data_IF_945165002149
#
_entry.id   IF_945165002149
#
_cell.length_a   1.000
_cell.length_b   1.000
_cell.length_c   1.000
_cell.angle_alpha   90.00
_cell.angle_beta   90.00
_cell.angle_gamma   90.00
#
_symmetry.space_group_name_H-M   'P 1'
#
loop_
_entity.id
_entity.type
_entity.pdbx_description
1 polymer ?
#
# COMPACT_ATOMS: atom_id res chain seq x y z
N UNK A 1 0.32 -19.61 33.31
CA UNK A 1 0.55 -17.92 34.06
C UNK A 1 1.63 -17.24 33.34
N UNK A 2 3.01 -18.39 33.29
CA UNK A 2 4.23 -18.02 32.52
C UNK A 2 4.39 -18.44 31.00
N UNK A 3 3.84 -19.19 30.67
CA UNK A 3 3.65 -19.56 29.87
C UNK A 3 2.65 -18.50 28.71
N UNK A 4 1.59 -17.93 28.56
CA UNK A 4 0.90 -17.05 29.00
C UNK A 4 1.46 -15.61 28.92
N UNK A 5 2.70 -15.56 29.79
CA UNK A 5 3.00 -14.04 29.45
C UNK A 5 4.33 -13.57 28.67
N UNK A 6 5.06 -14.73 28.50
CA UNK A 6 6.00 -15.66 26.98
C UNK A 6 5.36 -15.36 26.04
N UNK A 7 4.30 -16.08 25.63
CA UNK A 7 3.88 -15.84 24.22
C UNK A 7 3.00 -14.40 24.02
N UNK A 8 2.58 -13.95 25.31
CA UNK A 8 1.98 -12.35 24.64
C UNK A 8 3.68 -11.13 24.59
N UNK A 9 4.56 -11.08 25.74
CA UNK A 9 5.89 -10.59 25.27
C UNK A 9 5.99 -10.54 23.92
N UNK A 10 6.52 -12.21 23.31
CA UNK A 10 7.35 -12.45 22.07
C UNK A 10 5.90 -11.94 21.04
N UNK A 11 4.84 -12.01 20.84
CA UNK A 11 3.93 -11.16 20.11
C UNK A 11 4.23 -9.74 20.06
N UNK A 12 3.94 -8.93 21.20
CA UNK A 12 4.26 -7.66 20.77
C UNK A 12 5.65 -7.39 20.66
N UNK A 13 7.13 -8.14 20.89
CA UNK A 13 8.30 -8.06 20.14
C UNK A 13 8.13 -8.10 18.61
N UNK A 14 7.48 -9.24 18.30
CA UNK A 14 7.41 -9.98 16.84
C UNK A 14 6.25 -8.23 16.22
N UNK A 15 5.12 -7.82 16.54
CA UNK A 15 4.90 -6.78 16.36
C UNK A 15 5.84 -5.46 16.18
N UNK A 16 6.40 -5.22 17.39
CA UNK A 16 7.42 -3.96 17.45
C UNK A 16 8.42 -4.44 15.59
N UNK A 17 8.81 -5.31 15.67
CA UNK A 17 10.11 -5.54 14.98
C UNK A 17 9.26 -5.44 13.37
N UNK A 18 8.27 -5.92 13.18
CA UNK A 18 7.38 -5.82 11.86
C UNK A 18 7.18 -4.57 11.57
N UNK A 19 7.12 -3.60 12.49
CA UNK A 19 6.62 -2.09 12.14
C UNK A 19 7.74 -1.37 11.85
N UNK A 20 9.22 -1.88 12.54
CA UNK A 20 10.45 -1.39 12.32
C UNK A 20 11.04 -1.55 11.30
N UNK A 21 10.90 -2.70 10.30
CA UNK A 21 11.10 -3.23 9.45
C UNK A 21 10.78 -2.17 8.21
N UNK A 22 9.44 -1.68 8.33
CA UNK A 22 8.98 -0.37 7.94
C UNK A 22 7.44 -0.59 7.03
N UNK A 23 6.94 0.15 6.28
CA UNK A 23 5.16 -0.15 5.83
C UNK A 23 5.53 -0.84 4.41
N UNK A 24 6.93 -0.75 3.37
CA UNK A 24 6.90 -1.05 2.35
C UNK A 24 6.57 -2.86 2.95
N UNK A 25 6.96 -3.33 3.91
CA UNK A 25 7.46 -4.75 3.82
C UNK A 25 5.55 -5.32 3.77
N UNK A 26 4.95 -4.84 4.19
CA UNK A 26 3.48 -5.27 4.22
C UNK A 26 2.64 -4.80 2.77
N UNK A 27 3.01 -3.94 1.84
CA UNK A 27 2.15 -3.85 0.58
C UNK A 27 2.99 -4.26 -0.54
N UNK A 28 4.37 -4.36 -0.74
CA UNK A 28 5.36 -4.47 -1.94
C UNK A 28 6.02 -5.50 -1.16
N UNK A 29 6.16 -6.46 -0.79
CA UNK A 29 7.14 -7.73 0.00
C UNK A 29 8.37 -7.30 -0.97
N UNK A 30 9.88 -6.90 -0.54
CA UNK A 30 10.91 -7.45 -1.23
C UNK A 30 11.52 -8.76 -0.97
N UNK A 31 12.22 -9.41 -1.91
CA UNK A 31 12.51 -10.94 -1.31
C UNK A 31 13.23 -11.16 -0.23
N UNK A 32 14.25 -9.72 0.41
CA UNK A 32 14.83 -9.60 1.74
C UNK A 32 13.87 -9.43 2.81
N UNK A 33 12.57 -9.00 2.52
CA UNK A 33 11.12 -8.54 3.53
C UNK A 33 10.74 -10.07 3.67
N UNK A 34 11.05 -10.85 2.95
CA UNK A 34 9.93 -12.26 2.68
C UNK A 34 11.12 -13.17 3.52
N UNK A 35 12.07 -12.80 3.24
CA UNK A 35 13.42 -13.88 4.38
C UNK A 35 13.48 -13.42 5.44
N UNK A 36 13.57 -12.40 5.92
CA UNK A 36 13.10 -12.13 7.51
C UNK A 36 11.90 -11.88 8.04
N UNK A 37 11.07 -12.61 7.53
CA UNK A 37 9.48 -12.35 8.16
C UNK A 37 9.56 -14.23 8.43
N UNK A 38 10.21 -14.77 7.53
CA UNK A 38 10.35 -16.17 7.66
C UNK A 38 11.24 -16.24 8.72
N UNK A 39 12.20 -15.74 8.97
CA UNK A 39 13.68 -16.01 9.79
C UNK A 39 12.83 -15.44 11.35
N UNK A 40 12.09 -14.49 11.12
CA UNK A 40 12.04 -13.95 12.59
C UNK A 40 10.45 -15.33 12.73
N UNK A 41 9.34 -15.46 12.01
CA UNK A 41 8.43 -16.77 12.29
C UNK A 41 9.47 -17.59 13.37
N UNK A 42 10.31 -18.41 12.58
CA UNK A 42 10.95 -19.74 13.07
C UNK A 42 11.59 -19.06 14.44
N UNK A 43 12.23 -17.89 14.79
CA UNK A 43 13.14 -17.88 15.99
C UNK A 43 11.96 -17.31 16.99
N UNK A 44 10.87 -16.43 16.26
CA UNK A 44 10.20 -16.22 17.67
C UNK A 44 9.44 -17.52 18.42
N UNK A 45 9.04 -18.47 17.35
CA UNK A 45 8.58 -19.44 17.94
C UNK A 45 9.45 -20.51 18.62
N UNK A 46 10.74 -20.10 18.53
CA UNK A 46 11.63 -21.28 19.64
C UNK A 46 11.64 -21.23 21.08
N UNK A 47 11.07 -19.97 21.78
CA UNK A 47 11.09 -20.38 23.17
C UNK A 47 9.95 -20.45 23.87
N UNK A 48 8.87 -21.17 22.77
CA UNK A 48 7.94 -21.76 22.69
C UNK A 48 7.78 -23.91 23.24
N UNK A 49 8.97 -23.84 22.57
CA UNK A 49 9.37 -25.25 22.18
C UNK A 49 10.95 -25.28 23.37
N UNK A 50 11.37 -24.54 23.28
CA UNK A 50 12.60 -24.08 23.85
C UNK A 50 12.33 -24.07 25.05
N UNK A 51 13.52 -23.49 26.58
CA UNK A 51 13.28 -22.48 27.42
C UNK A 51 14.16 -21.41 27.67
N UNK A 52 14.52 -21.46 26.11
CA UNK A 52 15.80 -20.36 25.76
C UNK A 52 15.68 -19.00 25.42
N UNK A 53 14.94 -18.05 26.25
CA UNK A 53 14.33 -17.04 26.02
C UNK A 53 14.94 -15.52 25.78
N UNK A 54 16.24 -15.12 26.71
CA UNK A 54 16.73 -14.98 26.32
C UNK A 54 17.95 -14.52 25.21
N UNK A 55 18.21 -15.56 24.45
CA UNK A 55 19.28 -16.01 24.07
C UNK A 55 18.47 -15.62 22.16
N UNK A 56 16.55 -16.01 22.08
CA UNK A 56 16.23 -15.52 20.99
C UNK A 56 15.74 -14.18 21.21
N UNK A 57 15.98 -13.45 21.97
CA UNK A 57 15.64 -11.92 21.98
C UNK A 57 16.92 -11.25 21.39
N UNK A 58 18.18 -11.88 22.24
CA UNK A 58 19.29 -11.11 21.17
C UNK A 58 19.26 -11.51 19.81
N UNK A 59 18.73 -12.61 19.18
CA UNK A 59 19.11 -12.84 17.75
C UNK A 59 17.98 -12.30 16.97
N UNK A 60 16.61 -11.93 17.64
CA UNK A 60 15.73 -11.17 17.03
C UNK A 60 16.05 -9.73 16.86
N UNK A 61 17.10 -9.45 18.05
CA UNK A 61 17.51 -7.43 17.88
C UNK A 61 18.92 -7.62 16.65
N UNK A 62 19.48 -8.71 16.42
CA UNK A 62 20.49 -9.29 15.23
C UNK A 62 19.77 -8.79 14.13
N UNK A 63 19.05 -9.66 13.95
CA UNK A 63 17.89 -10.09 12.85
C UNK A 63 17.48 -8.28 12.15
N UNK A 64 16.63 -7.38 13.42
CA UNK A 64 16.70 -6.09 12.51
C UNK A 64 17.72 -5.13 12.40
N UNK A 65 18.69 -5.31 13.20
CA UNK A 65 19.51 -4.74 12.70
C UNK A 65 20.15 -4.63 11.39
N UNK A 66 20.12 -5.93 11.26
CA UNK A 66 20.45 -6.67 10.03
C UNK A 66 19.56 -6.25 8.59
N UNK A 67 18.21 -6.28 9.31
CA UNK A 67 17.72 -6.00 7.91
C UNK A 67 17.60 -4.56 7.66
N UNK A 68 17.75 -3.76 8.75
CA UNK A 68 17.61 -1.87 8.69
C UNK A 68 19.09 -1.41 7.69
N UNK A 69 20.17 -2.76 8.17
CA UNK A 69 21.35 -2.31 7.39
C UNK A 69 20.89 -2.66 6.10
N UNK A 70 20.22 -3.98 5.31
CA UNK A 70 20.26 -4.16 4.60
C UNK A 70 19.06 -2.74 3.34
N UNK A 71 18.06 -2.74 3.96
CA UNK A 71 16.99 -1.65 4.27
C UNK A 71 17.98 -0.27 3.47
N UNK A 72 18.68 -0.11 4.76
CA UNK A 72 19.90 1.41 4.22
C UNK A 72 20.68 1.11 3.20
N UNK A 73 21.46 0.03 2.84
CA UNK A 73 22.29 -0.36 1.63
C UNK A 73 21.05 -0.47 0.42
N UNK A 74 19.90 -0.87 0.21
CA UNK A 74 19.39 -0.89 -0.80
C UNK A 74 19.03 0.72 -1.36
N UNK A 75 19.03 2.02 -0.39
CA UNK A 75 18.53 3.43 -0.93
C UNK A 75 19.35 4.11 -1.59
N UNK A 76 20.61 3.39 -1.85
CA UNK A 76 21.69 4.04 -3.09
C UNK A 76 21.60 3.03 -4.16
N UNK A 77 21.61 3.44 -5.14
CA UNK A 77 21.37 2.76 -6.63
C UNK A 77 22.55 1.61 -7.15
N UNK A 78 23.48 1.62 -6.43
CA UNK A 78 24.42 0.73 -6.20
C UNK A 78 24.13 -1.07 -5.63
N UNK A 79 23.62 -0.56 -4.09
CA UNK A 79 22.96 -1.70 -3.30
C UNK A 79 21.63 -2.20 -3.84
N UNK A 80 20.79 -1.16 -4.42
CA UNK A 80 19.76 -1.54 -5.20
C UNK A 80 19.81 -2.67 -5.78
N UNK A 81 20.40 -2.09 -7.07
CA UNK A 81 21.22 -2.80 -8.31
C UNK A 81 21.55 -4.04 -8.00
N UNK A 82 22.87 -3.95 -7.09
CA UNK A 82 23.00 -5.49 -6.66
C UNK A 82 22.48 -6.57 -5.70
N UNK A 83 20.65 -6.04 -4.76
CA UNK A 83 20.64 -6.59 -3.62
C UNK A 83 19.32 -7.09 -4.49
N UNK A 84 18.35 -5.89 -5.45
CA UNK A 84 17.39 -6.42 -5.82
C UNK A 84 17.48 -6.49 -7.75
N UNK A 85 18.44 -6.42 -8.27
CA UNK A 85 18.75 -6.27 -9.79
C UNK A 85 18.06 -4.90 -10.09
N UNK A 86 18.25 -5.04 -11.39
CA UNK A 86 17.53 -4.50 -12.48
C UNK A 86 16.75 -4.81 -13.37
N UNK A 87 15.52 -3.69 -13.83
CA UNK A 87 14.28 -4.20 -14.60
C UNK A 87 14.90 -4.55 -16.03
N UNK A 88 14.31 -5.33 -16.71
CA UNK A 88 14.55 -6.07 -17.69
C UNK A 88 13.52 -5.97 -18.42
N UNK A 89 13.39 -6.02 -19.66
CA UNK A 89 12.32 -5.58 -20.67
C UNK A 89 11.94 -6.78 -21.50
N UNK A 90 11.22 -7.29 -21.18
CA UNK A 90 10.88 -8.84 -21.31
C UNK A 90 9.83 -8.20 -22.98
N UNK A 91 9.18 -7.78 -23.42
CA UNK A 91 8.53 -6.90 -24.51
C UNK A 91 8.81 -5.78 -24.97
N UNK A 92 9.32 -5.56 -26.28
CA UNK A 92 9.12 -4.24 -26.96
C UNK A 92 8.50 -4.13 -27.93
N UNK A 93 7.95 -3.41 -28.37
CA UNK A 93 7.08 -2.94 -29.72
C UNK A 93 6.11 -4.16 -30.36
N UNK A 94 5.49 -5.01 -29.02
CA UNK A 94 4.62 -6.13 -29.12
C UNK A 94 5.63 -7.30 -29.84
N UNK A 95 6.82 -7.47 -29.50
CA UNK A 95 7.43 -8.24 -29.85
C UNK A 95 8.43 -8.67 -29.19
N UNK A 96 8.26 -10.35 -28.32
CA UNK A 96 9.14 -10.96 -26.88
C UNK A 96 10.54 -10.72 -27.48
N UNK A 97 11.38 -10.53 -26.42
CA UNK A 97 12.48 -10.17 -26.51
C UNK A 97 13.20 -11.59 -25.65
N UNK A 98 13.22 -12.70 -26.44
CA UNK A 98 13.53 -14.33 -26.00
C UNK A 98 14.81 -14.28 -24.75
N UNK A 99 15.94 -13.32 -25.02
CA UNK A 99 17.42 -13.43 -24.68
C UNK A 99 16.86 -12.98 -23.00
N UNK A 100 15.94 -11.73 -23.00
CA UNK A 100 15.43 -11.81 -21.70
C UNK A 100 15.00 -12.79 -21.04
N UNK A 101 13.54 -13.51 -21.27
CA UNK A 101 13.13 -14.66 -20.99
C UNK A 101 14.51 -15.74 -20.43
N UNK A 102 15.22 -15.53 -21.00
CA UNK A 102 16.21 -16.92 -20.42
C UNK A 102 17.07 -16.48 -19.80
N UNK A 103 17.03 -15.18 -19.40
CA UNK A 103 18.01 -14.13 -18.17
C UNK A 103 17.41 -14.44 -17.37
N UNK A 104 15.73 -14.64 -17.32
CA UNK A 104 14.96 -13.84 -16.30
C UNK A 104 14.05 -15.49 -15.98
N UNK A 105 14.77 -16.70 -16.19
CA UNK A 105 14.20 -17.74 -16.47
C UNK A 105 12.47 -17.87 -16.73
N UNK A 106 11.98 -17.10 -17.53
CA UNK A 106 10.62 -17.26 -17.41
C UNK A 106 10.39 -17.90 -18.73
N UNK A 107 9.20 -18.61 -18.78
CA UNK A 107 8.80 -18.96 -19.98
C UNK A 107 8.01 -18.28 -21.12
N UNK A 108 7.36 -18.14 -21.85
CA UNK A 108 5.95 -17.29 -22.69
C UNK A 108 5.19 -17.89 -22.41
N UNK A 109 4.90 -18.90 -22.22
CA UNK A 109 3.51 -19.36 -21.22
C UNK A 109 2.95 -18.31 -19.95
N UNK A 110 4.31 -18.11 -18.81
CA UNK A 110 4.02 -17.55 -17.61
C UNK A 110 3.69 -15.98 -18.31
N UNK A 111 5.07 -14.89 -19.04
CA UNK A 111 4.77 -14.04 -19.64
C UNK A 111 3.14 -13.65 -20.29
N UNK A 112 2.82 -14.61 -21.28
CA UNK A 112 1.52 -14.40 -21.70
C UNK A 112 0.54 -14.49 -20.76
N UNK A 113 0.62 -15.60 -19.64
CA UNK A 113 -0.40 -15.18 -18.58
C UNK A 113 -0.38 -14.04 -17.44
N UNK A 114 0.25 -13.62 -17.42
CA UNK A 114 0.47 -12.41 -16.63
C UNK A 114 0.25 -11.13 -17.27
N UNK A 115 0.37 -11.07 -18.91
CA UNK A 115 -0.28 -10.51 -19.80
C UNK A 115 -1.68 -10.11 -19.74
N UNK A 116 -2.48 -11.33 -19.74
CA UNK A 116 -3.94 -11.90 -19.61
C UNK A 116 -4.59 -11.31 -18.15
N UNK A 117 -3.79 -11.47 -17.05
CA UNK A 117 -4.23 -11.14 -16.03
C UNK A 117 -4.62 -9.78 -15.57
N UNK A 118 -3.45 -9.02 -16.31
CA UNK A 118 -3.08 -7.41 -16.49
C UNK A 118 -4.28 -7.34 -17.50
N UNK A 119 -5.08 -7.63 -18.64
CA UNK A 119 -6.09 -7.08 -19.16
C UNK A 119 -5.78 -6.87 -20.45
N UNK A 120 -4.31 -8.05 -21.28
CA UNK A 120 -3.67 -7.55 -21.96
C UNK A 120 -3.64 -9.15 -23.17
N UNK A 121 -4.53 -9.67 -23.95
CA UNK A 121 -4.43 -11.12 -23.97
C UNK A 121 -3.44 -11.18 -25.06
N UNK A 122 -3.07 -9.56 -26.28
CA UNK A 122 -2.43 -10.33 -27.13
C UNK A 122 -1.00 -9.33 -26.96
N UNK A 123 0.35 -9.74 -27.00
CA UNK A 123 1.73 -9.58 -27.26
C UNK A 123 1.77 -7.97 -28.23
N UNK A 124 0.50 -7.94 -29.21
CA UNK A 124 0.93 -7.11 -30.00
C UNK A 124 0.42 -5.44 -29.83
N UNK A 125 -0.61 -5.30 -28.24
CA UNK A 125 -1.15 -4.77 -27.71
C UNK A 125 -0.44 -3.53 -26.81
N UNK A 126 1.11 -4.54 -26.57
CA UNK A 126 1.47 -3.91 -25.60
C UNK A 126 2.68 -3.17 -26.39
N UNK A 127 3.02 -2.51 -26.05
CA UNK A 127 4.28 -1.48 -26.09
C UNK A 127 5.58 -1.86 -25.34
N UNK A 128 5.60 -2.25 -23.71
CA UNK A 128 6.54 -2.71 -23.13
C UNK A 128 5.59 -3.47 -22.29
N UNK A 129 6.52 -4.39 -22.09
CA UNK A 129 6.31 -5.46 -20.14
C UNK A 129 7.65 -5.17 -19.88
N UNK A 130 7.81 -4.65 -18.59
CA UNK A 130 9.04 -4.99 -17.71
C UNK A 130 8.68 -6.10 -16.83
N UNK A 131 10.26 -6.54 -16.65
CA UNK A 131 10.04 -7.28 -15.35
C UNK A 131 10.88 -6.48 -14.17
N UNK A 132 10.01 -6.12 -13.04
CA UNK A 132 10.73 -5.04 -12.06
C UNK A 132 11.51 -5.90 -10.87
N UNK A 133 12.34 -5.53 -10.78
CA UNK A 133 13.24 -5.95 -9.21
C UNK A 133 12.39 -6.99 -8.68
N UNK A 134 11.49 -6.69 -8.35
CA UNK A 134 10.40 -7.49 -7.06
C UNK A 134 9.84 -8.64 -7.24
N UNK A 135 10.30 -8.55 -8.87
CA UNK A 135 9.35 -9.84 -9.58
C UNK A 135 7.92 -9.65 -10.24
N UNK A 136 7.75 -8.46 -10.64
CA UNK A 136 6.16 -8.39 -11.00
C UNK A 136 6.28 -7.50 -12.32
N UNK A 137 5.33 -8.23 -13.24
CA UNK A 137 6.00 -7.73 -14.31
C UNK A 137 4.52 -6.29 -14.60
N UNK A 138 5.39 -5.06 -15.23
CA UNK A 138 4.54 -3.65 -15.25
C UNK A 138 4.24 -4.18 -16.88
N UNK A 139 2.91 -3.69 -17.45
CA UNK A 139 2.60 -3.91 -18.65
C UNK A 139 2.25 -2.48 -19.26
N UNK A 140 2.64 -1.65 -20.39
CA UNK A 140 2.70 -0.37 -20.63
C UNK A 140 2.10 -0.61 -22.17
N UNK A 141 0.49 -0.69 -22.52
CA UNK A 141 -0.47 -0.96 -23.43
C UNK A 141 0.29 -0.19 -24.78
N UNK A 142 0.22 -0.22 -26.11
CA UNK A 142 0.88 0.71 -27.14
C UNK A 142 -0.48 1.88 -26.94
N UNK A 143 -0.49 2.77 -27.70
CA UNK A 143 -0.96 4.14 -27.40
C UNK A 143 -2.58 4.19 -27.93
N UNK A 144 -2.38 3.52 -28.71
CA UNK A 144 -3.73 2.51 -29.68
C UNK A 144 -5.02 2.04 -28.51
N UNK A 145 -4.49 1.22 -27.53
CA UNK A 145 -4.82 0.21 -26.47
C UNK A 145 -4.88 1.10 -25.06
N UNK A 146 -4.58 1.97 -25.13
CA UNK A 146 -4.20 3.14 -23.33
C UNK A 146 -5.79 3.35 -23.20
N UNK A 147 -6.36 3.21 -22.00
CA UNK A 147 -7.50 3.47 -21.72
C UNK A 147 -7.21 4.98 -21.88
N UNK A 148 -8.64 5.68 -22.67
CA UNK A 148 -9.19 6.92 -22.65
C UNK A 148 -9.23 7.80 -21.27
N UNK A 149 -8.10 8.81 -20.80
CA UNK A 149 -8.31 9.77 -20.50
C UNK A 149 -9.07 11.51 -20.25
N UNK A 150 -9.25 11.69 -19.17
CA UNK A 150 -10.48 13.03 -19.42
C UNK A 150 -9.53 14.26 -20.36
N UNK A 151 -8.20 14.26 -20.44
CA UNK A 151 -7.52 15.01 -21.49
C UNK A 151 -7.63 14.43 -23.04
N UNK A 152 -7.87 13.59 -22.88
CA UNK A 152 -7.78 13.08 -24.21
C UNK A 152 -9.73 13.39 -24.77
N UNK A 153 -10.05 13.45 -24.23
CA UNK A 153 -12.04 13.89 -24.24
C UNK A 153 -12.16 15.26 -24.20
N UNK A 154 -10.77 16.26 -24.05
CA UNK A 154 -11.32 17.32 -24.12
C UNK A 154 -12.54 18.32 -22.22
N UNK A 155 -12.72 17.03 -22.13
CA UNK A 155 -13.50 16.92 -20.87
C UNK A 155 -13.08 18.05 -19.84
N UNK A 156 -13.68 18.75 -19.44
CA UNK A 156 -12.93 19.89 -17.94
C UNK A 156 -13.73 18.91 -17.01
N UNK A 157 -12.71 18.45 -16.14
CA UNK A 157 -13.83 18.07 -14.71
C UNK A 157 -12.87 18.72 -13.72
N UNK A 158 -13.73 19.34 -12.38
CA UNK A 158 -13.47 19.76 -11.57
C UNK A 158 -12.80 18.89 -10.53
N UNK A 159 -11.46 19.24 -10.49
CA UNK A 159 -10.65 18.48 -9.10
C UNK A 159 -11.07 18.52 -7.89
N UNK A 160 -11.96 18.17 -7.44
CA UNK A 160 -12.49 18.08 -5.71
C UNK A 160 -11.46 17.65 -4.79
N UNK A 161 -9.99 17.29 -5.09
CA UNK A 161 -9.07 16.92 -4.47
C UNK A 161 -9.48 15.76 -3.45
N UNK A 162 -8.57 15.39 -2.28
CA UNK A 162 -8.95 14.13 -1.39
C UNK A 162 -9.88 14.37 -0.72
N UNK A 163 -10.68 13.18 -0.62
CA UNK A 163 -11.95 12.89 0.60
C UNK A 163 -11.05 12.90 2.13
N UNK A 164 -11.13 13.82 2.39
CA UNK A 164 -10.51 13.76 4.33
C UNK A 164 -11.66 13.77 5.19
N UNK A 165 -11.87 12.33 5.82
CA UNK A 165 -12.61 12.08 6.86
C UNK A 165 -12.53 13.04 7.81
N UNK A 166 -13.83 13.38 8.02
CA UNK A 166 -13.81 14.70 9.18
C UNK A 166 -14.43 14.01 10.54
N UNK A 167 -15.57 12.92 10.29
CA UNK A 167 -16.05 12.10 10.82
C UNK A 167 -16.11 10.19 10.89
N UNK A 168 -15.57 9.92 11.90
CA UNK A 168 -15.94 8.30 11.60
C UNK A 168 -16.47 7.98 13.14
N UNK A 169 -17.62 6.86 12.79
CA UNK A 169 -18.01 6.22 13.75
C UNK A 169 -18.35 7.27 15.26
N UNK A 170 -19.00 8.37 14.59
CA UNK A 170 -19.48 9.58 15.23
C UNK A 170 -18.70 10.46 16.27
N UNK A 171 -17.17 10.07 15.71
CA UNK A 171 -16.58 11.11 16.18
C UNK A 171 -15.54 11.70 15.61
N UNK A 172 -15.77 12.99 16.10
CA UNK A 172 -14.73 14.26 15.06
C UNK A 172 -13.17 13.87 15.09
N UNK A 173 -12.93 14.08 13.79
CA UNK A 173 -11.04 13.87 13.61
C UNK A 173 -10.41 15.04 13.29
N UNK A 174 -10.45 15.29 14.70
CA UNK A 174 -9.71 17.25 15.04
C UNK A 174 -8.33 17.02 13.95
N UNK A 175 -7.57 16.25 13.76
CA UNK A 175 -6.39 15.95 13.21
C UNK A 175 -6.61 16.16 11.48
N UNK A 176 -7.49 15.55 11.20
CA UNK A 176 -8.11 15.81 9.63
C UNK A 176 -8.74 17.36 9.31
N UNK A 177 -9.50 17.69 10.08
CA UNK A 177 -9.81 18.88 10.16
C UNK A 177 -8.48 20.06 9.88
N UNK A 178 -7.79 20.05 11.01
CA UNK A 178 -6.19 20.64 10.83
C UNK A 178 -5.94 20.57 9.16
N UNK A 179 -5.81 19.51 8.92
CA UNK A 179 -5.01 19.12 7.58
C UNK A 179 -6.11 19.94 6.40
N UNK A 180 -7.35 19.90 6.41
CA UNK A 180 -7.90 20.65 5.49
C UNK A 180 -8.38 22.56 6.29
N UNK A 181 -7.27 23.19 6.96
CA UNK A 181 -7.42 24.10 7.07
C UNK A 181 -8.65 24.89 7.90
N UNK A 182 -9.78 23.61 8.82
CA UNK A 182 -10.69 23.67 9.07
C UNK A 182 -10.87 23.58 10.56
N UNK A 183 -11.74 24.63 11.35
CA UNK A 183 -12.00 24.32 12.90
C UNK A 183 -13.13 23.30 13.21
N UNK A 184 -13.06 22.79 14.73
CA UNK A 184 -13.91 22.30 14.90
C UNK A 184 -15.30 22.47 14.86
N UNK A 185 -15.26 24.39 15.13
CA UNK A 185 -16.58 25.45 14.90
C UNK A 185 -16.99 25.33 13.68
N UNK A 186 -16.58 25.20 12.58
CA UNK A 186 -17.16 25.06 11.29
C UNK A 186 -17.74 23.66 11.07
N UNK A 187 -17.66 22.67 11.43
CA UNK A 187 -17.84 21.44 11.51
C UNK A 187 -19.34 21.54 12.10
N UNK A 188 -19.31 21.95 13.54
CA UNK A 188 -20.63 21.83 14.07
C UNK A 188 -21.38 22.82 13.83
N UNK A 189 -21.01 23.66 13.08
CA UNK A 189 -22.27 24.93 12.59
C UNK A 189 -23.19 24.13 11.37
N UNK A 190 -21.59 23.68 10.46
CA UNK A 190 -22.72 23.16 9.46
C UNK A 190 -23.47 21.75 9.65
N UNK A 191 -23.40 20.64 11.00
CA UNK A 191 -24.24 19.78 11.43
C UNK A 191 -25.37 20.42 11.62
N UNK A 192 -25.18 21.27 12.32
CA UNK A 192 -26.15 22.79 13.05
C UNK A 192 -27.33 22.47 12.06
N UNK A 193 -26.62 23.49 11.14
CA UNK A 193 -27.56 24.14 10.16
C UNK A 193 -28.28 22.62 9.05
N UNK A 194 -27.33 21.66 9.21
CA UNK A 194 -28.19 20.40 9.07
C UNK A 194 -28.99 19.52 9.97
N UNK A 195 -29.56 20.12 11.17
CA UNK A 195 -30.18 19.44 12.19
C UNK A 195 -29.74 18.09 12.96
N UNK A 196 -27.92 17.78 12.52
CA UNK A 196 -27.52 16.67 12.72
C UNK A 196 -26.81 16.99 13.61
N UNK A 197 -26.67 15.42 15.24
CA UNK A 197 -25.49 15.22 15.72
C UNK A 197 -24.08 14.27 15.12
N UNK A 198 -22.80 14.57 15.73
CA UNK A 198 -21.80 14.04 15.28
C UNK A 198 -22.11 12.41 15.72
N UNK A 199 -22.67 11.70 16.84
CA UNK A 199 -22.61 10.92 17.20
C UNK A 199 -23.50 9.79 16.22
N UNK A 200 -24.76 10.45 15.15
CA UNK A 200 -25.63 10.15 14.14
C UNK A 200 -24.77 9.90 13.30
N UNK A 201 -23.89 10.22 12.88
CA UNK A 201 -22.56 9.73 11.46
C UNK A 201 -21.68 8.91 11.75
N UNK A 202 -22.24 7.94 10.88
CA UNK A 202 -21.66 6.79 10.48
C UNK A 202 -20.08 6.83 9.99
N UNK A 203 -20.56 7.62 9.10
CA UNK A 203 -19.04 8.22 8.28
C UNK A 203 -19.21 9.93 7.71
N UNK A 204 -18.29 11.05 7.62
CA UNK A 204 -18.72 11.98 6.80
C UNK A 204 -17.40 12.47 6.42
N UNK A 205 -17.43 13.27 5.12
CA UNK A 205 -15.82 13.55 4.40
C UNK A 205 -15.82 14.93 4.07
N UNK A 206 -14.80 15.83 3.47
CA UNK A 206 -14.46 17.08 3.13
C UNK A 206 -13.85 17.13 2.49
N UNK A 207 -14.22 17.23 0.59
CA UNK A 207 -12.86 17.44 -0.64
C UNK A 207 -12.26 18.52 -0.20
N UNK A 208 -10.91 18.24 -0.24
CA UNK A 208 -9.78 18.83 -0.04
C UNK A 208 -10.25 20.46 -0.54
N UNK A 209 -10.23 20.45 -1.74
CA UNK A 209 -10.24 21.19 -2.85
C UNK A 209 -11.51 22.04 -2.62
N UNK A 210 -12.38 21.43 -3.26
CA UNK A 210 -14.12 22.14 -3.09
C UNK A 210 -14.59 22.13 -1.46
N UNK A 211 -14.10 21.88 -0.75
CA UNK A 211 -14.62 22.04 1.03
C UNK A 211 -16.02 21.85 1.12
N UNK A 212 -16.52 20.87 0.21
CA UNK A 212 -17.98 20.09 0.49
C UNK A 212 -17.68 19.09 1.67
N UNK A 213 -18.62 19.14 2.11
CA UNK A 213 -19.06 18.41 3.38
C UNK A 213 -20.09 17.03 2.92
N UNK A 214 -19.81 15.97 2.64
CA UNK A 214 -20.71 14.68 2.58
C UNK A 214 -20.59 13.78 3.28
N UNK A 215 -21.92 13.83 4.06
CA UNK A 215 -22.31 12.55 5.05
C UNK A 215 -23.15 11.33 5.18
N UNK A 216 -22.68 10.58 5.73
CA UNK A 216 -23.39 9.01 5.98
C UNK A 216 -24.17 8.76 7.25
N UNK A 217 -25.16 8.87 7.35
CA UNK A 217 -25.55 8.09 8.74
C UNK A 217 -25.92 7.14 9.25
N UNK A 218 -25.87 6.79 10.63
CA UNK A 218 -25.94 5.32 11.00
C UNK A 218 -27.49 5.32 10.82
N UNK A 219 -27.89 3.78 10.22
CA UNK A 219 -29.20 3.07 9.96
C UNK A 219 -29.96 3.63 8.80
N UNK A 220 -29.73 4.83 8.22
CA UNK A 220 -29.92 5.13 7.19
C UNK A 220 -29.21 5.82 5.77
N UNK A 221 -29.37 5.38 4.69
CA UNK A 221 -28.03 5.26 3.71
C UNK A 221 -27.59 6.92 3.14
N UNK A 222 -27.35 6.59 2.70
CA UNK A 222 -26.26 8.04 2.05
C UNK A 222 -27.43 9.67 2.32
N UNK A 223 -26.51 10.11 2.68
CA UNK A 223 -27.05 11.79 2.72
C UNK A 223 -25.87 12.57 2.21
N UNK A 224 -26.03 12.35 0.68
CA UNK A 224 -24.87 13.77 0.39
C UNK A 224 -25.70 15.49 0.37
N UNK A 225 -24.88 15.65 1.80
CA UNK A 225 -24.98 17.27 1.89
C UNK A 225 -24.20 18.32 0.61
N UNK A 226 -24.86 18.37 -0.64
CA UNK A 226 -24.09 19.72 -1.21
C UNK A 226 -24.42 20.81 -1.22
N UNK A 227 -23.40 21.62 -0.70
CA UNK A 227 -23.96 22.87 -0.61
C UNK A 227 -22.60 23.38 -1.52
N UNK A 228 -23.75 24.22 -3.20
CA UNK A 228 -23.19 25.23 -4.05
C UNK A 228 -22.57 26.31 -3.12
N UNK A 229 -21.08 26.86 -2.83
CA UNK A 229 -20.95 28.03 -2.99
C UNK A 229 -20.69 28.70 -4.55
#
# INVERSE_FOLDING_TARGET
>A
MFLFIKILVLYLVTIAIMRLMGKSSIVQMTPYDLVAIIIVGTVASEPLISTEFWPTLGSLAILVVLHICFSYLTLNQIGNRFFLGEPSILIKDGEIIEDQLEKAHLSVSQVLSILRSKGFPKVSDVEYAVLEPIGEISVIPKTANTPVTVEHLNINIQDEGLPISVIVDGKIQLRNLKLLHLTKEWLTKKLDENSLSAKEILYAFVNEKTKTLIVNKRGKGKLTIKDHL
#
